data_IF_928496349173
#
_entry.id   IF_928496349173
#
_cell.length_a   1.000
_cell.length_b   1.000
_cell.length_c   1.000
_cell.angle_alpha   90.00
_cell.angle_beta   90.00
_cell.angle_gamma   90.00
#
_symmetry.space_group_name_H-M   'P 1'
#
loop_
_entity.id
_entity.type
_entity.pdbx_description
1 polymer ?
#
# COMPACT_ATOMS: atom_id res chain seq x y z
N UNK A 1 24.14 22.41 -5.98
CA UNK A 1 23.02 23.17 -6.92
C UNK A 1 22.36 22.59 -8.54
N UNK A 2 21.34 22.34 -9.00
CA UNK A 2 21.30 21.12 -9.71
C UNK A 2 20.76 22.60 -11.06
N UNK A 3 22.40 22.07 -11.79
CA UNK A 3 21.90 23.08 -13.31
C UNK A 3 21.09 21.94 -13.83
N UNK A 4 19.46 22.51 -14.28
CA UNK A 4 18.94 22.30 -15.14
C UNK A 4 19.19 22.86 -16.67
N UNK A 5 20.26 21.99 -17.22
CA UNK A 5 20.34 22.48 -18.66
C UNK A 5 19.36 21.71 -19.24
N UNK A 6 18.89 22.82 -20.43
CA UNK A 6 18.16 21.91 -21.84
C UNK A 6 18.92 20.60 -22.71
N UNK A 7 19.57 20.32 -22.91
CA UNK A 7 20.68 19.54 -23.15
C UNK A 7 20.53 18.15 -22.33
N UNK A 8 20.63 18.44 -21.29
CA UNK A 8 20.59 17.23 -20.34
C UNK A 8 19.08 17.20 -20.23
N UNK A 9 17.92 17.48 -20.39
CA UNK A 9 16.83 17.14 -20.20
C UNK A 9 16.62 16.25 -21.66
N UNK A 10 17.18 16.74 -22.63
CA UNK A 10 17.07 16.18 -24.26
C UNK A 10 17.74 14.56 -24.37
N UNK A 11 18.86 14.56 -23.38
CA UNK A 11 19.53 13.36 -23.24
C UNK A 11 18.81 12.49 -22.35
N UNK A 12 18.17 12.98 -21.43
CA UNK A 12 17.17 11.80 -20.61
C UNK A 12 16.08 11.67 -21.27
N UNK A 13 15.16 12.39 -22.34
CA UNK A 13 13.98 11.44 -22.95
C UNK A 13 14.79 10.68 -24.03
N UNK A 14 15.91 10.87 -24.67
CA UNK A 14 16.44 10.24 -25.63
C UNK A 14 17.21 9.31 -25.65
N UNK A 15 17.84 8.83 -24.26
CA UNK A 15 18.56 7.51 -23.83
C UNK A 15 17.66 6.59 -23.51
N UNK A 16 16.47 6.62 -23.72
CA UNK A 16 15.07 5.23 -23.03
C UNK A 16 14.97 5.83 -21.68
N UNK A 17 15.92 6.55 -21.06
CA UNK A 17 15.79 6.95 -19.81
C UNK A 17 14.12 7.07 -19.33
N UNK A 18 14.12 8.30 -19.85
CA UNK A 18 12.36 8.49 -19.61
C UNK A 18 11.30 7.76 -19.86
N UNK A 19 11.90 6.18 -20.75
CA UNK A 19 10.70 4.88 -21.22
C UNK A 19 11.13 3.99 -19.58
N UNK A 20 12.61 4.11 -19.21
CA UNK A 20 12.49 3.14 -18.34
C UNK A 20 11.71 3.96 -16.67
N UNK A 21 11.97 5.16 -16.43
CA UNK A 21 11.19 6.06 -15.74
C UNK A 21 10.12 5.83 -15.93
N UNK A 22 8.81 5.75 -17.25
CA UNK A 22 8.17 5.70 -17.09
C UNK A 22 7.19 4.66 -17.63
N UNK A 23 8.03 3.42 -17.48
CA UNK A 23 7.26 2.17 -17.88
C UNK A 23 8.14 1.41 -16.59
N UNK A 24 8.77 1.13 -16.08
CA UNK A 24 9.62 0.19 -15.42
C UNK A 24 9.19 0.81 -13.74
N UNK A 25 9.38 2.26 -13.97
CA UNK A 25 9.62 2.64 -12.20
C UNK A 25 8.20 2.73 -11.69
N UNK A 26 6.38 3.22 -12.39
CA UNK A 26 5.43 2.55 -12.04
C UNK A 26 5.22 0.86 -12.07
N UNK A 27 6.00 -0.06 -12.77
CA UNK A 27 5.95 -1.54 -12.57
C UNK A 27 6.56 -1.64 -10.99
N UNK A 28 7.28 -1.22 -10.76
CA UNK A 28 8.31 -1.57 -9.53
C UNK A 28 7.09 -1.05 -8.49
N UNK A 29 6.28 0.22 -8.53
CA UNK A 29 5.48 0.75 -7.48
C UNK A 29 4.29 0.26 -7.38
N UNK A 30 4.19 -0.56 -8.52
CA UNK A 30 2.71 -1.54 -8.41
C UNK A 30 2.93 -2.48 -8.24
N UNK A 31 4.40 -3.04 -8.45
CA UNK A 31 5.28 -3.89 -7.86
C UNK A 31 4.79 -4.20 -6.23
N UNK A 32 5.47 -3.21 -5.61
CA UNK A 32 5.11 -2.75 -4.23
C UNK A 32 3.70 -2.96 -3.58
N UNK A 33 3.06 -2.25 -4.19
CA UNK A 33 1.03 -2.71 -3.86
C UNK A 33 0.69 -3.70 -4.22
N UNK A 34 1.69 -5.01 -4.88
CA UNK A 34 0.98 -6.05 -5.25
C UNK A 34 0.63 -6.13 -6.92
N UNK A 35 1.28 -5.96 -7.33
CA UNK A 35 1.07 -5.80 -9.35
C UNK A 35 2.38 -6.12 -9.62
N UNK A 36 2.67 -7.66 -10.27
CA UNK A 36 3.41 -8.19 -11.01
C UNK A 36 4.86 -8.05 -10.50
N UNK A 37 5.25 -7.48 -9.28
CA UNK A 37 6.31 -7.60 -8.62
C UNK A 37 6.20 -7.71 -6.90
N UNK A 38 5.89 -8.42 -6.52
CA UNK A 38 5.24 -8.93 -5.06
C UNK A 38 6.01 -8.71 -3.69
N UNK A 39 6.30 -8.23 -2.11
CA UNK A 39 7.09 -8.51 -1.79
C UNK A 39 8.58 -8.99 -1.96
N UNK A 40 8.84 -7.71 -3.19
CA UNK A 40 10.30 -8.47 -3.83
C UNK A 40 10.24 -9.49 -4.79
N UNK A 41 9.29 -10.61 -5.38
CA UNK A 41 9.56 -11.26 -6.41
C UNK A 41 8.05 -11.30 -7.38
N UNK A 42 8.63 -11.91 -8.48
CA UNK A 42 7.91 -11.68 -9.93
C UNK A 42 6.98 -12.69 -10.02
N UNK A 43 7.03 -13.23 -9.32
CA UNK A 43 5.95 -14.38 -9.94
C UNK A 43 4.20 -14.65 -9.10
N UNK A 44 4.07 -13.57 -8.57
CA UNK A 44 2.60 -13.73 -8.18
C UNK A 44 2.12 -11.94 -8.07
N UNK A 45 0.88 -11.72 -8.81
CA UNK A 45 0.54 -10.70 -9.07
C UNK A 45 -1.33 -10.52 -8.26
N UNK A 46 -1.61 -9.85 -7.04
CA UNK A 46 -2.68 -10.13 -6.29
C UNK A 46 -3.86 -10.02 -7.74
N UNK A 47 -4.83 -10.15 -7.15
CA UNK A 47 -6.29 -9.87 -8.68
C UNK A 47 -6.28 -8.35 -8.54
N UNK A 48 -6.81 -8.02 -9.68
CA UNK A 48 -7.07 -6.30 -10.00
C UNK A 48 -7.59 -5.71 -9.28
N UNK A 49 -8.74 -6.72 -8.30
CA UNK A 49 -9.82 -6.30 -7.57
C UNK A 49 -9.26 -6.06 -6.01
N UNK A 50 -7.95 -6.46 -5.35
CA UNK A 50 -7.24 -5.93 -4.32
C UNK A 50 -6.58 -5.07 -4.77
N UNK A 51 -5.92 -4.31 -6.03
CA UNK A 51 -5.31 -2.99 -6.24
C UNK A 51 -6.58 -2.11 -6.11
N UNK A 52 -7.75 -2.27 -6.85
CA UNK A 52 -8.79 -1.69 -6.53
C UNK A 52 -9.34 -0.63 -5.03
N UNK A 53 -9.64 -2.44 -4.49
CA UNK A 53 -10.09 -2.23 -3.24
C UNK A 53 -9.19 -0.99 -2.00
N UNK A 54 -7.84 -1.54 -2.17
CA UNK A 54 -7.15 -0.81 -1.68
C UNK A 54 -6.74 0.46 -1.77
N UNK A 55 -6.68 0.94 -3.51
CA UNK A 55 -6.05 2.12 -4.05
C UNK A 55 -7.81 2.71 -3.39
N UNK A 56 -8.96 2.48 -3.46
CA UNK A 56 -9.95 3.27 -3.23
C UNK A 56 -10.12 3.73 -1.48
N UNK A 57 -9.78 2.60 -0.95
CA UNK A 57 -9.59 3.14 0.73
C UNK A 57 -8.21 3.90 0.89
N UNK A 58 -7.15 4.24 0.11
CA UNK A 58 -6.40 4.86 0.60
C UNK A 58 -6.32 5.73 -0.12
N UNK A 59 -7.05 5.98 -1.09
CA UNK A 59 -6.96 7.75 -1.69
C UNK A 59 -8.22 8.16 -0.91
N UNK A 60 -9.62 7.70 -0.64
CA UNK A 60 -10.37 8.06 0.26
C UNK A 60 -10.10 8.78 1.98
N UNK A 61 -9.12 7.89 2.34
CA UNK A 61 -7.86 8.20 3.44
C UNK A 61 -7.27 9.98 3.51
N UNK A 62 -6.10 9.54 1.98
CA UNK A 62 -5.55 10.85 1.74
C UNK A 62 -6.32 11.99 1.62
N UNK A 63 -7.42 12.00 0.75
CA UNK A 63 -8.48 13.26 0.31
C UNK A 63 -9.08 13.73 1.55
N UNK A 64 -9.35 13.20 2.56
CA UNK A 64 -10.00 13.88 3.95
C UNK A 64 -9.17 13.85 4.53
N UNK A 65 -7.75 13.24 4.82
CA UNK A 65 -6.78 13.86 5.85
C UNK A 65 -5.99 14.83 5.28
N UNK A 66 -5.80 15.00 4.19
CA UNK A 66 -5.32 15.99 3.31
C UNK A 66 -5.38 17.36 3.92
N UNK A 67 -7.09 17.52 4.47
CA UNK A 67 -7.35 19.25 4.80
C UNK A 67 -6.96 19.52 6.07
N UNK A 68 -6.10 18.50 6.84
CA UNK A 68 -5.49 19.06 8.31
C UNK A 68 -4.12 19.23 8.12
N UNK A 69 -3.45 18.48 6.97
CA UNK A 69 -2.03 18.64 7.05
C UNK A 69 -1.35 20.18 6.75
N UNK A 70 -0.52 20.45 7.16
CA UNK A 70 0.10 21.63 6.81
C UNK A 70 0.67 21.86 5.63
N UNK A 71 0.68 22.75 4.65
CA UNK A 71 1.35 22.65 3.16
C UNK A 71 2.96 22.05 3.66
N UNK A 72 3.57 22.17 4.33
CA UNK A 72 5.04 21.81 4.87
C UNK A 72 5.02 20.22 4.70
N UNK A 73 4.47 19.47 5.11
CA UNK A 73 4.34 18.17 6.00
C UNK A 73 3.47 17.35 4.03
N UNK A 74 2.57 18.01 3.49
CA UNK A 74 2.11 17.64 2.30
C UNK A 74 3.56 17.34 1.11
N UNK A 75 4.38 18.43 1.25
CA UNK A 75 5.32 18.76 0.47
C UNK A 75 6.56 17.52 1.14
N UNK A 76 6.70 17.37 2.15
CA UNK A 76 7.36 16.72 2.33
C UNK A 76 7.59 15.01 2.51
N UNK A 77 6.26 14.92 2.75
CA UNK A 77 5.40 13.62 2.72
C UNK A 77 5.37 13.35 0.81
N UNK A 78 4.92 14.16 -0.01
CA UNK A 78 4.93 14.29 -1.33
C UNK A 78 6.38 14.02 -1.65
N UNK A 79 7.64 14.89 -1.12
CA UNK A 79 8.88 14.31 -1.71
C UNK A 79 9.36 13.06 -1.70
N UNK A 80 8.95 12.64 -0.13
CA UNK A 80 8.93 11.03 0.31
C UNK A 80 8.06 9.92 -0.76
N UNK A 81 7.32 10.60 -1.14
CA UNK A 81 6.70 9.25 -2.34
C UNK A 81 6.95 9.92 -3.47
N UNK A 82 7.36 10.75 -3.94
CA UNK A 82 8.52 11.29 -5.84
C UNK A 82 10.10 9.72 -5.34
N UNK A 83 10.09 9.72 -4.58
CA UNK A 83 11.87 9.19 -3.75
C UNK A 83 11.11 7.41 -4.27
N UNK A 84 10.02 7.14 -3.60
CA UNK A 84 9.24 6.31 -4.53
C UNK A 84 9.61 5.69 -5.86
N UNK A 85 9.70 6.29 -7.15
CA UNK A 85 9.40 6.42 -8.00
C UNK A 85 11.16 6.26 -8.71
N UNK A 86 11.89 7.32 -8.12
CA UNK A 86 13.24 8.05 -8.51
C UNK A 86 14.26 6.69 -7.94
N UNK A 87 13.82 6.43 -7.02
CA UNK A 87 15.02 5.36 -6.24
C UNK A 87 14.86 3.55 -7.13
N UNK A 88 13.62 3.47 -7.23
CA UNK A 88 13.52 2.08 -7.99
C UNK A 88 14.43 2.13 -9.73
N UNK A 89 14.14 3.37 -10.33
CA UNK A 89 14.44 3.54 -11.65
C UNK A 89 15.93 3.49 -11.50
N UNK A 90 16.76 4.24 -10.14
CA UNK A 90 18.00 4.50 -9.77
C UNK A 90 19.12 2.99 -9.55
N UNK A 91 18.42 2.24 -9.17
CA UNK A 91 18.50 1.38 -8.82
C UNK A 91 18.09 -0.12 -9.97
N UNK A 92 17.65 0.10 -11.26
CA UNK A 92 17.69 -0.38 -12.10
C UNK A 92 18.54 -0.18 -13.42
N UNK A 93 19.10 0.64 -13.22
CA UNK A 93 20.46 1.27 -14.12
C UNK A 93 21.45 0.94 -13.27
N UNK A 94 21.31 0.72 -11.99
CA UNK A 94 23.04 0.00 -11.24
C UNK A 94 23.14 -1.75 -11.77
N UNK A 95 22.09 -2.17 -11.62
CA UNK A 95 21.65 -3.86 -11.48
C UNK A 95 22.05 -4.47 -10.63
N UNK A 96 21.35 -3.63 -9.12
CA UNK A 96 21.18 -3.82 -8.08
C UNK A 96 20.35 -4.49 -7.72
N UNK A 97 19.16 -5.03 -8.44
CA UNK A 97 18.36 -5.48 -8.25
C UNK A 97 16.96 -4.76 -7.64
N UNK A 98 16.08 -4.86 -7.90
CA UNK A 98 14.79 -3.89 -7.55
C UNK A 98 15.06 -4.31 -5.66
N UNK A 99 15.23 -3.28 -4.97
CA UNK A 99 15.58 -3.23 -3.41
C UNK A 99 14.13 -3.00 -2.80
N UNK A 100 12.96 -3.86 -2.80
CA UNK A 100 11.68 -3.80 -2.36
C UNK A 100 11.94 -3.07 -0.90
N UNK A 101 12.94 -3.77 -0.01
CA UNK A 101 13.17 -3.34 1.22
C UNK A 101 12.92 -2.22 1.95
N UNK A 102 13.64 -1.15 0.70
CA UNK A 102 13.95 0.17 1.15
C UNK A 102 12.29 1.32 0.73
N UNK A 103 12.12 0.82 -0.36
CA UNK A 103 10.98 1.06 -1.05
C UNK A 103 10.16 1.08 0.57
N UNK A 104 9.65 0.04 1.05
CA UNK A 104 8.59 -0.05 2.40
C UNK A 104 8.84 0.80 3.40
N UNK A 105 10.31 0.95 3.94
CA UNK A 105 10.71 2.31 4.55
C UNK A 105 10.24 3.50 4.76
N UNK A 106 10.59 3.95 2.94
CA UNK A 106 10.12 5.16 2.41
C UNK A 106 8.69 5.50 2.65
N UNK A 107 7.75 4.98 1.87
CA UNK A 107 6.56 4.41 2.08
C UNK A 107 6.16 4.76 3.73
N UNK A 108 6.23 3.66 4.22
CA UNK A 108 5.73 4.48 5.91
C UNK A 108 5.97 5.16 6.66
N UNK A 109 7.27 5.71 6.54
CA UNK A 109 7.87 6.83 7.08
C UNK A 109 6.95 8.20 6.50
N UNK A 110 6.67 8.14 4.80
CA UNK A 110 5.83 9.38 4.40
C UNK A 110 4.56 9.25 4.76
N UNK A 111 4.21 8.26 4.88
CA UNK A 111 2.80 7.90 5.65
C UNK A 111 2.40 8.04 6.71
N UNK A 112 3.15 7.67 7.98
CA UNK A 112 3.42 7.77 9.17
C UNK A 112 3.46 9.81 9.40
N UNK A 113 4.18 10.32 8.88
CA UNK A 113 4.40 11.63 8.91
C UNK A 113 3.30 12.26 8.68
N UNK A 114 2.53 12.12 7.22
CA UNK A 114 1.62 12.74 7.17
C UNK A 114 0.24 12.60 7.76
N UNK A 115 0.07 10.96 8.32
CA UNK A 115 -0.57 11.25 9.17
C UNK A 115 -0.59 11.06 10.69
N UNK A 116 0.47 11.23 11.31
CA UNK A 116 1.00 11.55 12.67
C UNK A 116 0.36 13.27 12.27
N UNK A 117 1.08 13.86 11.43
CA UNK A 117 0.57 15.50 11.23
C UNK A 117 -1.04 15.63 11.15
N UNK A 118 -1.61 14.76 10.54
CA UNK A 118 -3.35 15.49 10.12
C UNK A 118 -3.80 15.01 11.71
N UNK A 119 -2.97 14.06 12.79
CA UNK A 119 -3.95 14.13 13.93
C UNK A 119 -3.69 15.04 14.47
N UNK A 120 -2.53 15.60 14.79
CA UNK A 120 -2.03 16.58 15.46
C UNK A 120 -2.79 18.42 14.96
N UNK A 121 -2.85 17.98 13.51
CA UNK A 121 -3.44 19.70 13.11
C UNK A 121 -5.44 19.43 13.80
N UNK A 122 -5.82 18.06 13.70
CA UNK A 122 -6.98 17.61 13.81
C UNK A 122 -7.32 17.96 16.01
N UNK A 123 -6.90 17.88 16.21
CA UNK A 123 -6.94 18.79 17.92
C UNK A 123 -7.33 19.96 17.78
N UNK A 124 -6.76 20.72 16.57
CA UNK A 124 -6.78 22.60 16.25
C UNK A 124 -8.34 22.01 15.65
N UNK A 125 -8.79 21.94 15.15
CA UNK A 125 -10.08 21.71 14.17
C UNK A 125 -11.24 20.61 14.30
N UNK A 126 -12.50 21.23 14.87
CA UNK A 126 -13.31 20.89 14.77
C UNK A 126 -14.23 19.95 13.61
N UNK A 127 -13.81 19.42 13.02
CA UNK A 127 -14.13 18.82 11.39
C UNK A 127 -14.40 17.72 12.13
N UNK A 128 -15.65 17.30 11.73
CA UNK A 128 -16.94 15.73 11.42
C UNK A 128 -16.39 15.06 10.30
N UNK A 129 -15.93 13.55 10.27
CA UNK A 129 -15.75 12.94 9.26
C UNK A 129 -17.08 12.03 8.97
N UNK A 130 -17.31 11.95 7.04
CA UNK A 130 -18.74 11.80 7.20
C UNK A 130 -18.71 10.44 7.64
N UNK A 131 -20.20 9.72 7.99
CA UNK A 131 -20.33 8.56 8.07
C UNK A 131 -19.74 7.63 6.88
N UNK A 132 -20.16 7.24 5.98
CA UNK A 132 -19.84 6.93 4.59
C UNK A 132 -18.36 7.12 4.40
N UNK A 133 -17.84 7.83 4.19
CA UNK A 133 -16.15 7.85 4.24
C UNK A 133 -15.34 7.17 5.15
N UNK A 134 -16.09 6.92 6.33
CA UNK A 134 -15.56 5.63 7.33
C UNK A 134 -16.16 4.44 6.90
N UNK A 135 -17.19 4.33 6.75
CA UNK A 135 -17.31 2.99 6.54
C UNK A 135 -17.01 2.54 4.68
N UNK A 136 -16.77 3.06 3.89
CA UNK A 136 -16.24 3.10 2.46
C UNK A 136 -14.80 2.72 2.88
N UNK A 137 -13.96 3.19 3.86
CA UNK A 137 -12.51 3.07 4.26
C UNK A 137 -12.79 2.00 4.70
N UNK A 138 -13.89 1.76 5.77
CA UNK A 138 -13.44 0.52 6.52
C UNK A 138 -13.55 -0.67 5.68
N UNK A 139 -15.13 -0.77 4.54
CA UNK A 139 -15.60 -2.38 3.62
C UNK A 139 -14.40 -2.03 2.72
N UNK A 140 -13.68 -1.28 1.99
CA UNK A 140 -12.67 -1.29 1.30
C UNK A 140 -11.28 -2.04 1.77
N UNK A 141 -11.03 -1.64 2.38
CA UNK A 141 -9.43 -1.91 3.29
C UNK A 141 -9.21 -3.53 3.94
N UNK A 142 -10.82 -3.48 4.71
CA UNK A 142 -11.18 -4.54 5.09
C UNK A 142 -11.09 -6.11 4.09
N UNK A 143 -11.70 -5.75 3.19
CA UNK A 143 -12.21 -6.26 1.74
C UNK A 143 -10.69 -7.15 0.96
N UNK A 144 -10.28 -5.82 0.36
CA UNK A 144 -8.95 -5.68 0.04
C UNK A 144 -8.08 -6.30 0.82
N UNK A 145 -7.15 -6.18 2.33
CA UNK A 145 -6.88 -7.23 3.19
C UNK A 145 -7.21 -8.71 3.01
N UNK A 146 -8.42 -8.99 3.34
CA UNK A 146 -8.76 -10.04 3.72
C UNK A 146 -8.99 -11.20 2.05
N UNK A 147 -8.66 -10.59 0.77
CA UNK A 147 -8.68 -10.99 -0.37
C UNK A 147 -6.62 -11.08 -0.43
N UNK A 148 -6.32 -9.94 0.06
CA UNK A 148 -4.73 -10.63 -0.17
C UNK A 148 -4.10 -11.52 0.51
N UNK A 149 -4.78 -11.35 2.13
CA UNK A 149 -3.96 -12.56 2.96
C UNK A 149 -4.38 -13.68 2.13
N UNK A 150 -5.82 -14.54 1.79
CA UNK A 150 -6.39 -15.25 0.92
C UNK A 150 -5.21 -15.88 -0.15
N UNK A 151 -4.63 -14.95 -1.02
CA UNK A 151 -4.14 -14.98 -2.13
C UNK A 151 -2.79 -15.37 -1.94
N UNK A 152 -1.64 -14.47 -0.86
CA UNK A 152 -0.42 -15.01 -0.38
C UNK A 152 -0.60 -16.34 0.71
N UNK A 153 -1.58 -16.64 1.55
CA UNK A 153 -1.67 -17.73 2.12
C UNK A 153 -1.33 -19.00 0.89
N UNK A 154 -2.38 -18.84 -0.54
CA UNK A 154 -2.59 -19.73 -1.43
C UNK A 154 -1.42 -20.25 -1.99
N UNK A 155 -0.48 -19.12 -2.48
CA UNK A 155 0.81 -19.21 -3.09
C UNK A 155 1.88 -19.55 -2.14
N UNK A 156 1.90 -19.57 -0.81
CA UNK A 156 2.77 -20.88 0.29
C UNK A 156 2.13 -22.12 0.52
N UNK A 157 0.38 -22.71 -0.14
CA UNK A 157 0.39 -24.08 -0.28
C UNK A 157 0.31 -24.66 -1.07
N UNK A 158 0.04 -23.79 -2.43
CA UNK A 158 -0.58 -24.87 -3.86
C UNK A 158 0.14 -24.02 -4.64
N UNK A 159 0.89 -23.13 -4.97
CA UNK A 159 1.90 -22.61 -5.46
C UNK A 159 0.59 -21.93 -7.22
N UNK A 160 1.00 -21.68 -8.16
CA UNK A 160 -0.27 -20.86 -8.79
C UNK A 160 -0.90 -21.76 -9.35
N UNK A 161 -0.88 -23.22 -9.39
CA UNK A 161 -1.70 -24.13 -10.08
C UNK A 161 -2.62 -24.77 -10.15
N UNK A 162 -3.22 -24.06 -8.73
CA UNK A 162 -4.41 -24.83 -8.12
C UNK A 162 -5.13 -23.38 -7.68
N UNK A 163 -6.68 -23.23 -8.40
CA UNK A 163 -7.03 -22.26 -8.22
C UNK A 163 -8.36 -22.51 -7.80
N UNK A 164 -9.34 -21.70 -6.47
CA UNK A 164 -10.11 -21.99 -5.80
C UNK A 164 -10.26 -21.12 -4.61
N UNK A 165 -10.96 -21.15 -4.03
CA UNK A 165 -11.61 -20.51 -2.35
C UNK A 165 -10.89 -21.50 -1.43
N UNK A 166 -11.29 -22.90 -1.34
CA UNK A 166 -10.75 -23.38 -0.42
C UNK A 166 -9.69 -23.66 -0.23
N UNK A 167 -8.92 -22.97 0.49
CA UNK A 167 -7.59 -23.25 0.86
C UNK A 167 -6.69 -24.33 1.24
N UNK A 168 -7.86 -25.26 1.90
CA UNK A 168 -7.63 -26.34 2.23
C UNK A 168 -7.05 -27.92 1.40
N UNK A 169 -7.90 -27.16 -0.39
CA UNK A 169 -7.72 -28.38 -1.21
C UNK A 169 -6.57 -28.29 -1.60
N UNK A 170 -5.70 -29.35 -1.87
CA UNK A 170 -4.49 -29.52 -2.79
C UNK A 170 -3.32 -28.93 -2.23
N UNK A 171 -3.41 -28.42 -0.46
CA UNK A 171 -2.39 -28.61 0.29
C UNK A 171 -1.54 -29.31 -0.10
N UNK A 172 -0.17 -28.35 -0.12
CA UNK A 172 1.17 -29.06 -0.72
C UNK A 172 2.05 -28.68 0.59
N UNK A 173 1.84 -27.24 1.06
CA UNK A 173 3.28 -27.47 2.28
C UNK A 173 2.17 -26.45 3.61
N UNK A 174 2.02 -27.27 4.30
CA UNK A 174 1.36 -26.97 5.41
C UNK A 174 1.90 -28.02 6.71
N UNK A 175 1.63 -27.61 7.83
CA UNK A 175 1.65 -28.12 8.87
C UNK A 175 0.56 -29.01 8.93
N UNK A 176 0.93 -30.10 9.70
CA UNK A 176 0.29 -31.26 9.74
C UNK A 176 -0.87 -31.30 11.38
N UNK A 177 -0.41 -30.79 11.85
CA UNK A 177 -0.64 -30.03 13.32
C UNK A 177 -1.10 -28.21 13.31
N UNK A 178 -2.25 -28.18 13.69
CA UNK A 178 -2.48 -26.92 13.68
C UNK A 178 -3.84 -26.61 13.38
N UNK A 179 -3.94 -25.16 12.94
CA UNK A 179 -5.08 -24.53 12.62
C UNK A 179 -5.47 -24.68 10.83
N UNK A 180 -5.76 -24.98 9.99
CA UNK A 180 -6.05 -25.09 8.59
C UNK A 180 -5.98 -23.54 8.34
N UNK A 181 -5.28 -23.67 6.86
CA UNK A 181 -5.16 -22.82 5.86
C UNK A 181 -6.41 -21.41 6.10
N UNK A 182 -7.59 -22.25 5.88
CA UNK A 182 -8.72 -21.37 5.90
C UNK A 182 -9.09 -20.87 7.16
N UNK A 183 -9.01 -21.29 8.04
CA UNK A 183 -9.21 -21.38 9.52
C UNK A 183 -8.35 -20.15 9.40
N UNK A 184 -7.21 -19.80 9.04
CA UNK A 184 -6.06 -18.60 9.56
C UNK A 184 -6.49 -17.44 8.78
N UNK A 185 -6.57 -17.62 7.29
CA UNK A 185 -7.39 -16.74 6.69
C UNK A 185 -8.72 -15.88 6.88
N UNK A 186 -9.58 -16.71 7.42
CA UNK A 186 -10.51 -16.40 8.73
C UNK A 186 -10.49 -15.30 9.64
N UNK A 187 -9.82 -16.35 10.49
CA UNK A 187 -9.31 -15.40 11.80
C UNK A 187 -8.00 -14.06 11.68
N UNK A 188 -7.43 -13.90 10.61
CA UNK A 188 -6.70 -13.12 10.41
C UNK A 188 -7.29 -12.10 10.06
N UNK A 189 -8.21 -12.14 9.08
CA UNK A 189 -9.35 -10.96 7.87
C UNK A 189 -10.66 -10.75 9.42
N UNK A 190 -10.62 -11.15 9.88
CA UNK A 190 -11.73 -11.05 11.31
C UNK A 190 -11.04 -10.21 12.22
N UNK A 191 -9.45 -10.32 12.44
CA UNK A 191 -8.86 -9.86 13.78
C UNK A 191 -8.46 -8.34 13.13
N UNK A 192 -8.18 -8.88 12.01
CA UNK A 192 -7.60 -6.91 11.10
C UNK A 192 -9.16 -6.37 10.81
N UNK A 193 -10.20 -6.67 10.87
CA UNK A 193 -11.66 -6.08 10.63
C UNK A 193 -12.01 -5.55 11.70
N UNK A 194 -11.75 -6.00 12.92
CA UNK A 194 -11.90 -5.59 14.21
C UNK A 194 -11.41 -4.65 14.53
N UNK A 195 -9.33 -4.78 14.93
CA UNK A 195 -8.73 -3.95 15.08
C UNK A 195 -8.91 -2.49 14.14
N UNK A 196 -9.15 -2.82 13.12
CA UNK A 196 -9.91 -1.51 11.79
C UNK A 196 -11.02 -0.79 12.75
N UNK A 197 -12.00 -1.41 12.57
CA UNK A 197 -13.04 -1.33 13.25
C UNK A 197 -12.90 -0.52 14.90
N UNK A 198 -11.96 -0.70 16.16
CA UNK A 198 -11.54 -0.33 17.05
C UNK A 198 -11.39 1.30 16.82
N UNK A 199 -10.15 0.92 15.56
CA UNK A 199 -9.24 2.51 15.23
C UNK A 199 -10.47 3.56 14.57
N UNK A 200 -11.28 3.08 13.73
CA UNK A 200 -12.63 3.71 12.99
C UNK A 200 -13.30 4.42 14.20
N UNK A 201 -13.61 3.69 15.74
CA UNK A 201 -14.48 3.91 16.86
C UNK A 201 -13.61 4.84 17.96
N UNK A 202 -12.62 4.69 17.72
CA UNK A 202 -11.51 5.80 18.46
C UNK A 202 -11.51 6.99 18.05
N UNK A 203 -11.16 6.84 16.71
CA UNK A 203 -11.16 8.57 16.26
C UNK A 203 -12.81 9.33 15.85
N UNK A 204 -13.51 8.39 16.35
CA UNK A 204 -14.96 8.51 16.48
C UNK A 204 -15.31 9.64 18.38
N UNK A 205 -14.59 8.29 19.33
CA UNK A 205 -15.05 8.80 20.75
C UNK A 205 -14.07 9.83 20.89
N UNK A 206 -13.18 10.62 20.49
CA UNK A 206 -12.56 11.31 21.10
C UNK A 206 -13.24 12.51 21.16
N UNK A 207 -14.11 12.52 20.64
CA UNK A 207 -15.61 13.79 19.90
C UNK A 207 -16.39 13.63 22.20
N UNK A 208 -16.38 12.50 22.92
CA UNK A 208 -17.65 12.35 24.11
C UNK A 208 -17.15 13.38 25.16
N UNK A 209 -15.96 13.74 24.84
CA UNK A 209 -15.03 14.20 26.35
C UNK A 209 -14.63 15.91 26.03
N UNK A 210 -15.20 16.34 25.26
CA UNK A 210 -14.88 17.78 24.71
C UNK A 210 -16.41 18.32 24.58
#
# INVERSE_FOLDING_TARGET
MFSLYPWRIARFILDGSFYSLSNDSPQAFLGFLGGSIQLGSADFAPTPVVLILMSVGFVTFIVITARFVPLKVKISSGFGLSLLFFLPYWFSLGAIGLASRYIMAIYLVSLVTFSASAVTSRRLANFKFSKSSLVTIFLTISLGQSLSLHQSIRRYITGTNISGWNLNKGTQWWWTHGPSPLSIWILGSVAFSVALFIVLLMTNYDRAEV
#
